data_IF_798054921095
#
_entry.id   IF_798054921095
#
_cell.length_a   1.000
_cell.length_b   1.000
_cell.length_c   1.000
_cell.angle_alpha   90.00
_cell.angle_beta   90.00
_cell.angle_gamma   90.00
#
_symmetry.space_group_name_H-M   'P 1'
#
loop_
_entity.id
_entity.type
_entity.pdbx_description
1 polymer ?
#
# COMPACT_ATOMS: atom_id res chain seq x y z
N UNK A 1 -2.55 10.31 4.20
CA UNK A 1 -3.87 10.00 5.29
C UNK A 1 -3.16 8.96 6.44
N UNK A 2 -2.77 7.64 5.21
CA UNK A 2 -2.27 6.77 6.55
C UNK A 2 -0.98 7.22 6.99
N UNK A 3 -0.29 7.90 6.19
CA UNK A 3 1.58 7.97 7.19
C UNK A 3 1.36 8.89 7.85
N UNK A 4 0.21 10.01 7.78
CA UNK A 4 -0.02 10.90 8.50
C UNK A 4 -0.91 10.40 10.32
N UNK A 5 -1.10 9.27 10.08
CA UNK A 5 -1.78 8.56 11.30
C UNK A 5 -0.65 7.75 11.94
N UNK A 6 0.43 7.11 10.87
CA UNK A 6 1.49 6.69 11.51
C UNK A 6 2.70 7.41 12.52
N UNK A 7 2.68 8.68 11.70
CA UNK A 7 3.76 9.36 12.48
C UNK A 7 2.52 10.62 13.76
N UNK A 8 1.53 10.75 13.78
CA UNK A 8 0.55 10.96 14.79
C UNK A 8 0.84 10.20 15.70
N UNK A 9 0.94 8.83 15.38
CA UNK A 9 0.64 7.83 16.83
C UNK A 9 2.23 7.14 16.84
N UNK A 10 3.32 7.60 16.78
CA UNK A 10 4.84 7.48 17.04
C UNK A 10 5.00 8.96 17.61
N UNK A 11 4.05 9.84 17.88
CA UNK A 11 4.13 11.45 18.38
C UNK A 11 5.21 12.54 17.57
N UNK A 12 5.59 12.02 16.06
CA UNK A 12 6.34 12.74 14.99
C UNK A 12 6.21 13.89 14.43
N UNK A 13 6.33 14.75 14.33
CA UNK A 13 5.78 15.87 13.38
C UNK A 13 7.00 16.13 12.02
N UNK A 14 7.38 15.37 11.26
CA UNK A 14 8.11 15.45 9.78
C UNK A 14 8.11 16.47 9.56
N UNK A 15 9.08 17.15 9.27
CA UNK A 15 9.23 18.41 8.65
C UNK A 15 9.49 17.78 6.82
N UNK A 16 8.23 18.17 6.12
CA UNK A 16 7.93 18.01 5.26
C UNK A 16 8.64 18.61 3.90
N UNK A 17 9.62 18.18 3.16
CA UNK A 17 9.96 18.84 2.29
C UNK A 17 9.38 18.71 0.77
N UNK A 18 9.07 17.46 0.85
CA UNK A 18 8.10 17.03 -0.56
C UNK A 18 7.54 16.02 -0.42
N UNK A 19 5.77 15.98 -1.50
CA UNK A 19 4.80 15.20 -1.13
C UNK A 19 4.63 14.37 -2.40
N UNK A 20 4.06 13.34 -2.70
CA UNK A 20 3.81 12.84 -4.04
C UNK A 20 2.85 12.10 -3.67
N UNK A 21 1.73 11.81 -4.68
CA UNK A 21 1.05 10.87 -4.79
C UNK A 21 1.69 9.42 -5.32
N UNK A 22 2.67 9.86 -6.47
CA UNK A 22 3.23 8.51 -7.32
C UNK A 22 3.97 8.01 -6.54
N UNK A 23 4.45 6.71 -6.45
CA UNK A 23 5.42 6.13 -5.41
C UNK A 23 6.86 5.87 -6.23
N UNK A 24 6.94 5.81 -7.37
CA UNK A 24 8.22 5.81 -8.15
C UNK A 24 8.59 7.66 -8.34
N UNK A 25 7.74 8.37 -8.18
CA UNK A 25 8.69 9.92 -8.24
C UNK A 25 9.13 9.99 -6.88
N UNK A 26 8.43 9.96 -5.86
CA UNK A 26 8.67 9.86 -4.72
C UNK A 26 10.54 8.72 -4.01
N UNK A 27 10.31 7.78 -5.02
CA UNK A 27 11.78 6.75 -4.86
C UNK A 27 12.65 7.71 -5.39
N UNK A 28 12.43 8.49 -6.85
CA UNK A 28 13.17 9.09 -7.54
C UNK A 28 13.79 10.44 -6.59
N UNK A 29 13.27 10.90 -6.24
CA UNK A 29 13.46 12.41 -5.24
C UNK A 29 15.07 11.42 -3.86
N UNK A 30 14.61 10.67 -3.69
CA UNK A 30 14.97 9.83 -2.60
C UNK A 30 16.95 9.27 -3.32
N UNK A 31 16.70 8.83 -4.32
CA UNK A 31 17.55 8.33 -5.33
C UNK A 31 18.52 9.34 -5.91
N UNK A 32 17.93 10.48 -5.90
CA UNK A 32 18.83 12.11 -5.92
C UNK A 32 19.10 12.58 -4.67
N UNK A 33 19.21 11.75 -3.94
CA UNK A 33 19.81 12.59 -2.65
C UNK A 33 18.99 13.68 -1.63
N UNK A 34 17.70 13.74 -2.33
CA UNK A 34 16.89 14.58 -1.34
C UNK A 34 16.73 14.99 -0.31
N UNK A 35 16.35 13.19 0.37
CA UNK A 35 15.84 13.05 1.46
C UNK A 35 15.86 11.36 1.93
N UNK A 36 14.72 11.28 3.06
CA UNK A 36 14.26 10.21 3.13
C UNK A 36 12.66 10.39 2.81
N UNK A 37 12.03 8.77 2.48
CA UNK A 37 10.63 8.93 2.58
C UNK A 37 9.63 7.48 2.91
N UNK A 38 8.92 8.04 3.41
CA UNK A 38 7.88 6.68 4.04
C UNK A 38 6.96 6.20 2.94
N UNK A 39 7.16 5.18 2.28
CA UNK A 39 6.56 4.55 1.85
C UNK A 39 6.11 3.02 1.10
N UNK A 40 5.29 2.74 0.78
CA UNK A 40 4.95 1.02 0.85
C UNK A 40 5.60 0.47 -0.30
N UNK A 41 5.93 -0.88 0.10
CA UNK A 41 7.60 -1.50 -0.71
C UNK A 41 6.70 -2.08 -2.00
N UNK A 42 7.12 -1.55 -3.25
CA UNK A 42 6.05 -2.28 -4.54
C UNK A 42 7.64 -3.13 -5.32
N UNK A 43 7.07 -3.95 -5.87
CA UNK A 43 8.48 -4.89 -6.70
C UNK A 43 9.16 -4.10 -7.68
N UNK A 44 8.35 -3.00 -8.12
CA UNK A 44 9.04 -1.96 -9.02
C UNK A 44 10.24 -1.36 -8.84
N UNK A 45 10.18 -1.15 -7.31
CA UNK A 45 11.40 -0.54 -6.58
C UNK A 45 12.81 -1.17 -6.43
N UNK A 46 12.95 -2.40 -6.64
CA UNK A 46 14.04 -3.50 -6.70
C UNK A 46 15.27 -2.71 -7.52
N UNK A 47 14.70 -2.05 -8.91
CA UNK A 47 15.45 -1.53 -9.57
C UNK A 47 15.84 -0.27 -9.12
N UNK A 48 15.88 0.18 -7.96
CA UNK A 48 15.75 1.50 -7.41
C UNK A 48 17.21 1.35 -6.65
N UNK A 49 18.15 2.49 -7.06
CA UNK A 49 19.32 2.64 -6.10
C UNK A 49 19.42 3.77 -5.09
N UNK A 50 18.27 2.59 -4.41
CA UNK A 50 17.83 2.99 -2.99
C UNK A 50 17.84 1.85 -1.47
N UNK A 51 17.95 2.29 -0.48
CA UNK A 51 18.48 1.28 0.77
C UNK A 51 16.41 1.18 1.68
N UNK A 52 16.05 0.12 1.67
CA UNK A 52 15.22 0.14 2.04
C UNK A 52 14.92 -0.54 3.87
N UNK A 53 14.60 0.31 5.21
CA UNK A 53 14.62 -0.11 5.97
C UNK A 53 13.02 -0.12 6.52
N UNK A 54 13.13 -1.58 7.20
CA UNK A 54 11.97 -1.95 7.87
C UNK A 54 11.55 -0.78 8.76
N UNK A 55 10.14 -0.21 8.67
CA UNK A 55 9.83 0.43 10.41
C UNK A 55 9.09 -0.47 11.10
N UNK A 56 10.01 -0.48 12.59
CA UNK A 56 9.84 -1.21 13.92
C UNK A 56 8.59 -0.64 14.16
N UNK A 57 8.28 0.80 14.56
CA UNK A 57 7.01 0.84 15.06
C UNK A 57 6.75 2.33 14.89
N UNK A 58 5.60 2.75 14.34
CA UNK A 58 4.43 1.38 14.91
C UNK A 58 4.69 0.72 13.73
N UNK A 59 3.49 -0.63 13.75
CA UNK A 59 3.43 -1.59 12.50
C UNK A 59 2.82 -1.00 11.75
N UNK A 60 3.40 -0.06 10.18
CA UNK A 60 2.78 -0.06 9.08
C UNK A 60 2.29 -0.64 8.62
N UNK A 61 0.75 -0.80 8.55
CA UNK A 61 0.36 -2.47 7.87
C UNK A 61 -0.85 -1.15 7.03
N UNK A 62 -1.15 -1.43 5.12
CA UNK A 62 -2.14 -1.24 4.37
C UNK A 62 -2.58 -2.53 4.29
N UNK A 63 -4.02 -2.71 4.59
CA UNK A 63 -4.78 -3.36 4.15
C UNK A 63 -5.25 -3.24 2.47
N UNK A 64 -4.94 -4.20 1.88
CA UNK A 64 -6.17 -4.09 0.23
C UNK A 64 -6.75 -5.00 0.29
N UNK A 65 -8.16 -4.65 -0.68
CA UNK A 65 -8.95 -5.30 -0.72
C UNK A 65 -10.17 -5.75 -1.72
N UNK A 66 -10.74 -6.45 -1.57
CA UNK A 66 -12.55 -6.67 -2.66
C UNK A 66 -13.29 -6.31 -2.44
N UNK A 67 -13.98 -5.99 -2.93
CA UNK A 67 -15.51 -5.54 -2.99
C UNK A 67 -16.09 -5.82 -4.00
N UNK A 68 -17.51 -6.28 -3.54
CA UNK A 68 -18.92 -6.31 -4.64
C UNK A 68 -20.02 -6.14 -4.00
N UNK A 69 -21.43 -5.65 -4.51
CA UNK A 69 -22.32 -5.22 -4.23
C UNK A 69 -23.37 -6.55 -3.73
N UNK A 70 -23.70 -6.71 -2.45
CA UNK A 70 -25.06 -7.86 -1.84
C UNK A 70 -25.82 -8.04 -2.73
N UNK A 71 -26.02 -8.97 -3.10
CA UNK A 71 -27.95 -9.33 -4.12
C UNK A 71 -27.80 -8.85 -4.95
N UNK A 72 -26.63 -8.54 -5.63
CA UNK A 72 -26.71 -8.22 -7.51
C UNK A 72 -26.57 -9.13 -8.19
N UNK A 73 -26.54 -9.44 -9.11
CA UNK A 73 -26.33 -10.10 -10.21
C UNK A 73 -24.88 -10.21 -11.06
N UNK A 74 -23.86 -11.15 -10.04
CA UNK A 74 -22.50 -11.09 -10.39
C UNK A 74 -22.03 -12.24 -11.68
N UNK A 75 -21.77 -11.24 -12.83
CA UNK A 75 -21.30 -12.20 -14.12
C UNK A 75 -20.54 -13.29 -14.32
N UNK A 76 -20.47 -14.53 -14.85
CA UNK A 76 -19.90 -15.74 -14.26
C UNK A 76 -18.06 -15.15 -14.64
N UNK A 77 -17.58 -13.95 -15.44
CA UNK A 77 -16.24 -13.90 -15.57
C UNK A 77 -15.52 -13.26 -14.35
N UNK A 78 -16.86 -12.02 -13.78
CA UNK A 78 -16.71 -11.20 -12.23
C UNK A 78 -16.56 -12.44 -11.13
N UNK A 79 -17.11 -13.18 -11.29
CA UNK A 79 -17.22 -14.64 -9.89
C UNK A 79 -16.22 -15.05 -9.80
N UNK A 80 -15.46 -15.59 -11.69
CA UNK A 80 -14.32 -16.49 -11.60
C UNK A 80 -13.28 -15.54 -11.08
N UNK A 81 -13.20 -14.36 -11.88
CA UNK A 81 -11.79 -13.12 -11.59
C UNK A 81 -12.00 -13.26 -9.76
N UNK A 82 -12.69 -12.94 -8.69
CA UNK A 82 -13.34 -12.67 -7.45
C UNK A 82 -12.36 -13.80 -6.90
N UNK A 83 -12.71 -15.31 -7.05
CA UNK A 83 -12.26 -16.32 -6.96
C UNK A 83 -10.66 -16.83 -7.22
N UNK A 84 -10.32 -16.36 -8.50
CA UNK A 84 -8.72 -15.99 -9.23
C UNK A 84 -7.89 -15.01 -8.01
N UNK A 85 -8.52 -13.89 -7.65
CA UNK A 85 -7.92 -13.38 -6.88
C UNK A 85 -7.67 -13.22 -5.47
N UNK A 86 -8.85 -13.94 -5.01
CA UNK A 86 -8.59 -14.74 -3.78
C UNK A 86 -7.94 -16.07 -3.22
N UNK A 87 -7.92 -16.80 -4.62
CA UNK A 87 -6.72 -17.88 -4.65
C UNK A 87 -5.24 -17.18 -4.43
N UNK A 88 -4.73 -15.70 -5.45
CA UNK A 88 -3.64 -15.42 -5.78
C UNK A 88 -3.46 -14.75 -4.55
N UNK A 89 -4.09 -14.26 -3.77
CA UNK A 89 -3.87 -13.03 -2.94
C UNK A 89 -3.60 -13.69 -1.59
N UNK A 90 -3.78 -14.82 -1.12
CA UNK A 90 -3.62 -15.87 -0.11
C UNK A 90 -2.63 -16.18 0.69
N UNK A 91 -1.33 -15.55 -0.45
CA UNK A 91 0.01 -16.14 -0.04
C UNK A 91 1.05 -14.64 0.56
N UNK A 92 0.40 -13.34 0.27
CA UNK A 92 1.54 -12.39 0.41
C UNK A 92 0.50 -11.17 1.56
N UNK A 93 -0.66 -11.19 1.80
CA UNK A 93 -1.20 -10.08 2.19
C UNK A 93 -2.76 -10.02 3.29
N UNK A 94 -2.64 -9.43 4.30
CA UNK A 94 -3.85 -9.11 5.02
C UNK A 94 -5.21 -8.77 3.93
N UNK A 95 -5.61 -9.44 3.28
CA UNK A 95 -6.67 -9.34 2.35
C UNK A 95 -8.16 -9.29 2.77
N UNK A 96 -8.27 -8.03 3.01
CA UNK A 96 -10.63 -7.99 3.32
C UNK A 96 -11.28 -8.40 2.06
N UNK A 97 -12.05 -9.01 2.06
CA UNK A 97 -12.67 -9.13 1.33
C UNK A 97 -14.30 -8.19 2.23
N UNK A 98 -14.98 -7.62 1.71
CA UNK A 98 -16.42 -7.23 2.21
C UNK A 98 -17.26 -7.04 1.13
N UNK A 99 -18.76 -7.61 1.33
CA UNK A 99 -19.64 -7.29 0.48
C UNK A 99 -19.76 -5.60 0.70
N UNK A 100 -20.88 -4.84 -0.25
CA UNK A 100 -21.36 -3.69 0.00
C UNK A 100 -22.52 -3.78 -0.08
N UNK A 101 -22.88 -3.44 1.07
CA UNK A 101 -24.71 -3.15 0.86
C UNK A 101 -25.30 -2.00 -0.05
#
# INVERSE_FOLDING_TARGET
ILTDQYFAAAGIKPAITFEGEEIPTVAGLVEANLGVALIPYIAELDKANISFLPVSTPVCRRTIGLAWRENTYMSPAARKFKDFVMRSCAASATFLTKPRT
#
